data_IF_303588962735
#
_entry.id   IF_303588962735
#
_cell.length_a   1.000
_cell.length_b   1.000
_cell.length_c   1.000
_cell.angle_alpha   90.00
_cell.angle_beta   90.00
_cell.angle_gamma   90.00
#
_symmetry.space_group_name_H-M   'P 1'
#
loop_
_entity.id
_entity.type
_entity.pdbx_description
1 polymer ?
#
# COMPACT_ATOMS: atom_id res chain seq x y z
N UNK A 1 -26.73 5.02 17.26
CA UNK A 1 -26.17 6.14 15.99
C UNK A 1 -24.40 6.12 16.31
N UNK A 2 -24.07 5.73 15.21
CA UNK A 2 -22.56 5.92 15.53
C UNK A 2 -22.66 8.09 15.52
N UNK A 3 -21.07 8.47 16.31
CA UNK A 3 -21.30 8.99 16.71
C UNK A 3 -21.19 10.33 15.53
N UNK A 4 -21.24 11.83 15.60
CA UNK A 4 -20.94 12.36 14.21
C UNK A 4 -19.75 13.32 13.86
N UNK A 5 -19.14 12.81 15.17
CA UNK A 5 -17.60 13.21 14.59
C UNK A 5 -16.55 11.70 13.47
N UNK A 6 -17.71 11.12 13.93
CA UNK A 6 -17.01 9.35 12.83
C UNK A 6 -17.85 9.70 11.88
N UNK A 7 -17.14 10.08 10.42
CA UNK A 7 -17.32 10.47 8.97
C UNK A 7 -17.78 8.87 8.57
N UNK A 8 -16.81 8.08 9.07
CA UNK A 8 -17.56 6.93 8.32
C UNK A 8 -17.95 5.92 9.66
N UNK A 9 -18.92 5.31 8.94
CA UNK A 9 -19.54 3.97 9.91
C UNK A 9 -18.94 2.57 9.97
N UNK A 10 -18.76 2.27 8.55
CA UNK A 10 -17.76 1.24 8.21
C UNK A 10 -17.30 1.60 6.79
N UNK A 11 -16.06 0.91 6.69
CA UNK A 11 -15.16 0.73 5.20
C UNK A 11 -15.28 -0.68 5.40
N UNK A 12 -14.85 -1.16 3.83
CA UNK A 12 -14.55 -2.28 3.16
C UNK A 12 -13.04 -2.11 2.75
N UNK A 13 -12.20 -2.83 2.71
CA UNK A 13 -10.52 -3.06 2.25
C UNK A 13 -10.77 -4.37 1.33
N UNK A 14 -10.77 -4.17 0.21
CA UNK A 14 -10.49 -5.03 -0.74
C UNK A 14 -8.97 -5.02 -1.52
N UNK A 15 -8.76 -6.32 -2.16
CA UNK A 15 -7.29 -6.96 -2.46
C UNK A 15 -7.16 -5.67 -3.45
N UNK A 16 -5.74 -5.43 -3.62
CA UNK A 16 -5.08 -5.11 -4.31
C UNK A 16 -5.42 -5.55 -5.42
N UNK A 17 -5.68 -6.83 -6.33
CA UNK A 17 -5.78 -7.62 -7.50
C UNK A 17 -7.65 -8.10 -7.56
N UNK A 18 -7.98 -7.55 -6.50
CA UNK A 18 -9.62 -7.31 -6.59
C UNK A 18 -10.15 -6.06 -6.84
N UNK A 19 -9.45 -5.08 -7.49
CA UNK A 19 -9.61 -3.13 -7.72
C UNK A 19 -9.69 -3.94 -9.48
N UNK A 20 -10.87 -3.73 -9.93
CA UNK A 20 -10.20 -3.69 -11.49
C UNK A 20 -9.88 -2.80 -12.17
N UNK A 21 -8.80 -3.09 -13.39
CA UNK A 21 -7.80 -1.98 -13.92
C UNK A 21 -8.03 -1.56 -15.08
N UNK A 22 -8.47 -0.47 -15.10
CA UNK A 22 -8.97 0.16 -16.43
C UNK A 22 -7.51 0.88 -17.06
N UNK A 23 -7.28 0.51 -18.13
CA UNK A 23 -6.01 0.79 -19.01
C UNK A 23 -6.48 2.62 -19.27
N UNK A 24 -5.17 3.65 -18.75
CA UNK A 24 -5.84 4.64 -19.00
C UNK A 24 -5.09 5.63 -19.99
N UNK A 25 -5.00 4.54 -21.31
CA UNK A 25 -4.29 5.14 -22.39
C UNK A 25 -4.51 3.92 -23.41
N UNK A 26 -4.39 3.74 -24.92
CA UNK A 26 -4.43 3.15 -25.89
C UNK A 26 -3.10 2.46 -26.41
N UNK A 27 -2.09 2.59 -25.61
CA UNK A 27 -0.92 1.98 -25.80
C UNK A 27 -0.39 0.67 -25.61
N UNK A 28 -0.07 -0.11 -26.47
CA UNK A 28 -0.10 -1.30 -26.87
C UNK A 28 1.40 -2.08 -26.36
N UNK A 29 1.78 -0.61 -24.81
CA UNK A 29 2.41 -2.00 -23.92
C UNK A 29 1.83 -2.64 -23.16
N UNK A 30 1.94 -3.76 -23.18
CA UNK A 30 1.96 -5.18 -22.70
C UNK A 30 2.33 -4.81 -20.89
N UNK A 31 1.69 -4.45 -20.25
CA UNK A 31 2.68 -4.88 -18.77
C UNK A 31 2.01 -6.06 -18.11
N UNK A 32 3.64 -7.06 -18.15
CA UNK A 32 3.49 -8.42 -17.16
C UNK A 32 2.72 -8.29 -16.04
N UNK A 33 2.64 -7.00 -15.58
CA UNK A 33 2.69 -6.59 -13.80
C UNK A 33 0.49 -6.41 -13.68
N UNK A 34 -0.09 -6.67 -14.30
CA UNK A 34 -1.42 -6.01 -14.53
C UNK A 34 -2.06 -7.05 -13.24
N UNK A 35 -2.63 -6.21 -11.81
CA UNK A 35 -2.64 -6.70 -10.78
C UNK A 35 -4.52 -7.64 -10.34
N UNK A 36 -5.04 -7.16 -11.29
CA UNK A 36 -6.27 -7.37 -11.89
C UNK A 36 -6.65 -8.99 -11.84
N UNK A 37 -6.55 -9.36 -10.91
CA UNK A 37 -7.02 -11.63 -11.05
C UNK A 37 -8.59 -11.51 -10.61
N UNK A 38 -9.17 -10.63 -10.33
CA UNK A 38 -10.81 -10.57 -10.13
C UNK A 38 -10.72 -11.08 -8.96
N UNK A 39 -9.63 -11.10 -7.86
CA UNK A 39 -9.57 -11.24 -6.44
C UNK A 39 -11.01 -11.27 -5.75
N UNK A 40 -11.62 -11.65 -5.10
CA UNK A 40 -12.59 -11.63 -4.15
C UNK A 40 -12.64 -11.70 -2.76
N UNK A 41 -11.25 -11.40 -2.48
CA UNK A 41 -11.30 -11.45 -1.00
C UNK A 41 -11.03 -9.69 -0.21
N UNK A 42 -11.86 -9.74 0.22
CA UNK A 42 -12.59 -8.45 0.70
C UNK A 42 -12.63 -8.51 2.37
N UNK A 43 -12.18 -7.60 3.44
CA UNK A 43 -12.56 -7.62 4.38
C UNK A 43 -13.04 -5.91 5.11
N UNK A 44 -14.58 -6.38 5.73
CA UNK A 44 -15.54 -5.53 5.77
C UNK A 44 -15.33 -4.79 7.58
N UNK A 45 -15.22 -3.78 7.85
CA UNK A 45 -14.16 -2.98 9.37
C UNK A 45 -16.29 -2.45 9.71
N UNK A 46 -16.98 -2.45 10.62
CA UNK A 46 -17.74 -1.62 11.40
C UNK A 46 -18.29 -1.50 12.38
N UNK A 47 -18.11 0.06 12.74
CA UNK A 47 -18.61 0.36 14.28
C UNK A 47 -19.69 -0.38 14.59
N UNK A 48 -19.90 -0.55 15.64
CA UNK A 48 -21.16 -1.36 16.51
C UNK A 48 -21.15 -0.97 18.12
N UNK A 49 -22.27 -0.78 18.75
CA UNK A 49 -22.68 -0.80 19.89
C UNK A 49 -22.68 -1.81 20.76
N UNK A 50 -22.20 -2.24 22.42
CA UNK A 50 -22.69 -3.01 23.10
C UNK A 50 -24.32 -2.46 23.72
N UNK A 51 -25.21 -3.21 24.38
CA UNK A 51 -26.16 -2.39 25.17
C UNK A 51 -25.75 -1.56 26.16
N UNK A 52 -24.41 -2.15 26.81
CA UNK A 52 -23.93 -1.65 27.50
C UNK A 52 -23.30 -0.19 27.03
N UNK A 53 -23.35 0.46 26.20
CA UNK A 53 -22.67 1.80 25.15
C UNK A 53 -21.48 1.54 24.73
N UNK A 54 -20.95 0.58 24.81
CA UNK A 54 -19.32 -0.05 24.79
C UNK A 54 -19.54 0.28 23.14
N UNK A 55 -18.52 0.79 22.33
CA UNK A 55 -18.36 0.64 21.13
C UNK A 55 -17.22 -0.21 20.87
N UNK A 56 -17.18 -1.10 19.86
CA UNK A 56 -16.37 -2.23 18.90
C UNK A 56 -16.38 -2.18 17.30
N UNK A 57 -15.22 -2.71 16.96
CA UNK A 57 -15.18 -2.98 15.34
C UNK A 57 -15.20 -4.47 15.63
N UNK A 58 -16.36 -4.30 14.56
CA UNK A 58 -16.70 -5.78 14.15
C UNK A 58 -16.14 -5.69 12.89
N UNK A 59 -15.06 -6.41 12.34
CA UNK A 59 -14.15 -7.10 11.59
C UNK A 59 -14.83 -8.39 11.20
N UNK A 60 -15.50 -8.52 9.59
CA UNK A 60 -15.41 -9.62 8.92
C UNK A 60 -15.30 -9.76 7.29
N UNK A 61 -14.03 -10.81 7.39
CA UNK A 61 -13.74 -11.05 6.18
C UNK A 61 -14.43 -12.04 4.96
N UNK A 62 -14.47 -12.09 3.98
CA UNK A 62 -15.08 -12.67 3.09
C UNK A 62 -14.27 -12.94 1.97
N UNK A 63 -14.81 -13.97 0.93
CA UNK A 63 -14.02 -14.33 0.10
C UNK A 63 -12.67 -14.97 0.32
N UNK A 64 -11.68 -15.48 -0.77
CA UNK A 64 -10.36 -16.42 -0.83
C UNK A 64 -9.69 -15.66 -1.97
N UNK A 65 -8.32 -15.39 -1.46
CA UNK A 65 -7.29 -14.95 -2.44
C UNK A 65 -6.96 -15.91 -3.30
N UNK A 66 -7.16 -15.56 -4.82
CA UNK A 66 -6.55 -16.53 -5.54
C UNK A 66 -5.14 -16.13 -6.33
N UNK A 67 -4.49 -15.70 -5.60
CA UNK A 67 -3.22 -15.31 -5.99
C UNK A 67 -2.52 -15.66 -4.52
N UNK A 68 -0.75 -15.04 -5.33
CA UNK A 68 0.28 -15.72 -4.09
C UNK A 68 0.48 -14.49 -2.66
N UNK A 69 0.26 -14.76 -2.14
CA UNK A 69 0.34 -13.76 -0.95
C UNK A 69 2.04 -13.64 -0.73
N UNK A 70 2.87 -13.22 -0.81
CA UNK A 70 4.06 -12.88 -0.17
C UNK A 70 4.67 -11.50 -0.07
N UNK A 71 5.70 -11.49 0.85
CA UNK A 71 5.96 -10.32 1.13
C UNK A 71 6.78 -9.73 -0.23
N UNK A 72 7.56 -10.38 -0.87
CA UNK A 72 8.48 -10.13 -1.98
C UNK A 72 6.93 -9.12 -3.40
N UNK A 73 6.28 -10.07 -3.68
CA UNK A 73 5.05 -9.25 -4.43
C UNK A 73 4.76 -8.05 -3.48
N UNK A 74 4.31 -7.82 -2.15
CA UNK A 74 3.90 -6.78 -1.45
C UNK A 74 4.80 -5.67 -1.77
N UNK A 75 6.52 -5.87 -1.46
CA UNK A 75 7.27 -4.92 -1.64
C UNK A 75 7.91 -4.61 -2.96
N UNK A 76 7.09 -5.31 -4.09
CA UNK A 76 7.52 -4.98 -5.71
C UNK A 76 7.10 -3.95 -5.72
N UNK A 77 5.84 -3.65 -5.01
CA UNK A 77 4.52 -2.23 -5.60
C UNK A 77 5.30 -1.23 -5.47
N UNK A 78 5.32 -0.10 -6.55
CA UNK A 78 5.78 1.22 -6.44
C UNK A 78 5.62 2.13 -5.24
N UNK A 79 4.40 2.03 -4.72
CA UNK A 79 3.62 2.48 -3.39
C UNK A 79 4.03 2.26 -1.84
N UNK A 80 4.79 0.65 -2.64
CA UNK A 80 5.48 0.36 -1.14
C UNK A 80 6.63 0.61 -0.76
N UNK A 81 7.85 0.69 -2.25
CA UNK A 81 8.74 1.01 -2.64
C UNK A 81 9.00 2.60 -2.01
N UNK A 82 8.08 3.20 -2.70
CA UNK A 82 7.91 4.85 -2.13
C UNK A 82 8.53 4.99 0.05
N UNK A 83 9.54 5.92 0.05
CA UNK A 83 10.14 6.34 1.08
C UNK A 83 9.26 7.82 1.15
N UNK A 84 8.46 7.80 1.84
CA UNK A 84 7.82 9.35 2.08
C UNK A 84 8.43 10.17 3.25
N UNK A 85 9.49 9.90 3.97
CA UNK A 85 10.04 10.20 5.12
C UNK A 85 11.07 11.76 4.56
N UNK A 86 10.43 12.57 4.98
CA UNK A 86 11.08 14.57 4.28
C UNK A 86 12.24 14.17 4.80
N UNK A 87 13.05 13.44 6.15
CA UNK A 87 13.85 13.67 6.35
C UNK A 87 14.91 13.11 5.47
N UNK A 88 14.42 11.48 5.02
CA UNK A 88 15.47 11.01 4.42
C UNK A 88 15.58 11.45 3.04
N UNK A 89 14.52 12.71 2.30
CA UNK A 89 14.50 12.91 1.12
C UNK A 89 15.62 14.02 1.23
N UNK A 90 15.50 14.69 2.19
CA UNK A 90 16.61 15.78 2.77
C UNK A 90 17.67 15.15 2.38
N UNK A 91 18.00 14.13 3.22
CA UNK A 91 19.63 13.37 3.75
C UNK A 91 19.81 12.69 1.71
N UNK A 92 19.06 12.47 1.25
CA UNK A 92 19.13 11.63 0.07
C UNK A 92 20.06 12.71 -1.08
N UNK A 93 18.98 14.52 -0.73
CA UNK A 93 19.89 15.39 -1.54
C UNK A 93 21.09 15.96 -1.46
N UNK A 94 21.42 15.92 -0.26
CA UNK A 94 22.78 16.47 0.42
C UNK A 94 23.34 15.19 -0.13
N UNK A 95 23.24 13.60 -0.01
CA UNK A 95 24.02 12.48 -0.61
C UNK A 95 24.46 13.08 -1.52
N UNK A 96 23.77 13.10 -2.52
CA UNK A 96 23.65 13.17 -4.47
C UNK A 96 24.25 14.61 -4.81
N UNK A 97 24.61 15.96 -3.61
CA UNK A 97 24.69 16.85 -3.94
C UNK A 97 26.26 16.55 -3.81
N UNK A 98 26.53 15.62 -2.74
CA UNK A 98 28.18 15.57 -2.30
C UNK A 98 29.24 14.26 -2.97
N UNK A 99 27.98 14.11 -4.25
CA UNK A 99 28.93 12.98 -5.18
C UNK A 99 28.49 10.95 -4.76
N UNK A 100 27.64 11.01 -4.22
CA UNK A 100 27.63 10.02 -3.87
C UNK A 100 26.36 8.98 -5.46
N UNK A 101 27.59 7.83 -5.55
CA UNK A 101 26.44 7.22 -6.07
C UNK A 101 25.67 6.73 -5.97
N UNK A 102 24.41 6.36 -7.27
CA UNK A 102 23.58 5.61 -6.50
C UNK A 102 23.05 4.54 -5.80
N UNK A 103 24.09 3.47 -6.00
CA UNK A 103 24.18 2.53 -5.04
C UNK A 103 24.36 3.08 -3.46
N UNK A 104 25.26 3.64 -3.28
CA UNK A 104 25.12 3.72 -1.85
C UNK A 104 24.23 4.75 -1.35
N UNK A 105 23.34 5.50 -2.20
CA UNK A 105 22.14 6.38 -1.98
C UNK A 105 21.02 5.49 -1.09
N UNK A 106 21.05 4.09 -2.60
CA UNK A 106 20.16 2.91 -2.40
C UNK A 106 20.71 2.13 -0.92
N UNK A 107 21.75 2.18 -0.64
CA UNK A 107 21.97 1.48 0.31
C UNK A 107 21.81 2.07 1.50
N UNK A 108 21.93 3.37 1.63
CA UNK A 108 21.58 4.39 2.93
C UNK A 108 20.22 3.78 2.68
N UNK A 109 19.06 4.53 1.99
CA UNK A 109 17.71 3.86 2.43
C UNK A 109 17.75 2.94 2.99
N UNK A 110 18.18 1.76 2.41
CA UNK A 110 17.12 0.84 3.00
C UNK A 110 18.05 0.50 4.27
N UNK A 111 19.32 0.75 4.82
CA UNK A 111 19.30 0.47 6.21
C UNK A 111 18.60 1.72 7.04
N UNK A 112 18.04 2.42 6.50
CA UNK A 112 17.14 3.33 7.02
C UNK A 112 15.90 2.88 7.53
N UNK A 113 15.38 2.55 6.43
CA UNK A 113 13.94 2.49 6.06
C UNK A 113 13.65 0.48 6.24
N UNK A 114 14.47 -0.40 5.84
CA UNK A 114 14.46 -1.77 5.80
C UNK A 114 13.66 -2.27 4.74
N UNK A 115 13.50 -1.38 3.71
CA UNK A 115 12.55 -1.68 2.57
C UNK A 115 13.46 -1.77 1.21
N UNK A 116 13.13 -2.71 0.32
CA UNK A 116 13.62 -2.75 -0.84
C UNK A 116 13.26 -1.17 -1.96
N UNK A 117 13.40 -0.26 -1.31
CA UNK A 117 13.70 1.25 -2.30
C UNK A 117 14.23 0.95 -3.30
N UNK A 118 13.88 1.86 -4.75
CA UNK A 118 14.19 1.87 -5.95
C UNK A 118 14.37 3.19 -5.54
N UNK A 119 15.42 4.29 -6.43
CA UNK A 119 15.45 5.50 -6.40
C UNK A 119 14.57 5.84 -7.69
N UNK A 120 13.94 6.75 -7.77
CA UNK A 120 13.01 7.22 -8.77
C UNK A 120 13.82 8.57 -9.21
N UNK A 121 14.59 8.64 -10.26
CA UNK A 121 15.21 9.55 -10.65
C UNK A 121 14.70 10.41 -11.42
#
# INVERSE_FOLDING_TARGET
MVPKEWVTYSKTLVCTHGQPYEPRGTGQRNHDNVRDTKCKARVNARVTSTLSGSWYLRVNATGNHNHNLNKHIWESYAENRTVKDPQLTEDVSVLHKAGANTQGILQYLRERTGKCSVLLV
#
